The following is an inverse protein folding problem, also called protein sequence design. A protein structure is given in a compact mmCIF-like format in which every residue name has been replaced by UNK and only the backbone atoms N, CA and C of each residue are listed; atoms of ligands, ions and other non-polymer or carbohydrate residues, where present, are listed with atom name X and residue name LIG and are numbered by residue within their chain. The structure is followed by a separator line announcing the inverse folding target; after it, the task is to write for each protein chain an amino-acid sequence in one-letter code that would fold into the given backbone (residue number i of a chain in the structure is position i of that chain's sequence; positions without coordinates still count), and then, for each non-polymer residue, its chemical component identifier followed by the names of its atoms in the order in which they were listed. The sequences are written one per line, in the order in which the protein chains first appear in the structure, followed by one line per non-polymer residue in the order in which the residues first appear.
data_IF_782861925884
#
_entry.id   IF_782861925884
#
_cell.length_a   1.000
_cell.length_b   1.000
_cell.length_c   1.000
_cell.angle_alpha   90.00
_cell.angle_beta   90.00
_cell.angle_gamma   90.00
#
_symmetry.space_group_name_H-M   'P 1'
#
loop_
_entity.id
_entity.type
_entity.pdbx_description
1 polymer ?
#
# COMPACT_ATOMS: atom_id res chain seq x y z
N UNK A 1 -17.28 -26.67 -4.69
CA UNK A 1 -16.52 -25.12 -3.88
C UNK A 1 -17.02 -25.34 -2.32
N UNK A 2 -16.06 -25.28 -1.18
CA UNK A 2 -16.57 -25.58 0.10
C UNK A 2 -16.87 -23.75 0.27
N UNK A 3 -18.11 -23.86 0.84
CA UNK A 3 -18.56 -22.10 0.99
C UNK A 3 -17.88 -21.42 2.08
N UNK A 4 -17.26 -22.24 3.29
CA UNK A 4 -15.65 -21.82 4.09
C UNK A 4 -14.77 -20.91 3.50
N UNK A 5 -14.30 -21.36 2.11
CA UNK A 5 -12.67 -20.72 1.57
C UNK A 5 -12.99 -19.87 0.86
N UNK A 6 -14.68 -18.94 0.40
CA UNK A 6 -14.79 -18.09 -0.02
C UNK A 6 -14.73 -16.85 0.82
N UNK A 7 -15.49 -17.43 1.87
CA UNK A 7 -15.33 -16.40 3.05
C UNK A 7 -13.76 -15.73 3.33
N UNK A 8 -12.62 -16.52 3.55
CA UNK A 8 -11.55 -16.53 4.01
C UNK A 8 -10.70 -15.68 3.07
N UNK A 9 -10.89 -15.45 1.29
CA UNK A 9 -10.40 -14.86 0.59
C UNK A 9 -10.84 -13.61 0.49
N UNK A 10 -11.99 -13.31 1.21
CA UNK A 10 -12.89 -11.74 1.10
C UNK A 10 -12.23 -11.10 2.52
N UNK A 11 -12.04 -12.06 3.28
CA UNK A 11 -11.35 -11.55 4.68
C UNK A 11 -10.10 -11.00 4.52
N UNK A 12 -9.19 -12.07 3.85
CA UNK A 12 -7.77 -11.94 4.08
C UNK A 12 -7.61 -10.54 2.36
N UNK A 13 -8.61 -10.40 1.62
CA UNK A 13 -8.37 -9.70 0.79
C UNK A 13 -8.65 -7.87 1.44
N UNK A 14 -9.84 -7.94 2.33
CA UNK A 14 -9.86 -6.61 3.27
C UNK A 14 -8.55 -6.39 4.30
N UNK A 15 -8.47 -7.48 4.66
CA UNK A 15 -6.87 -7.16 5.71
C UNK A 15 -6.00 -6.38 4.98
N UNK A 16 -5.72 -7.42 3.66
CA UNK A 16 -4.71 -7.08 2.55
C UNK A 16 -4.51 -5.18 2.53
N UNK A 17 -5.91 -4.75 2.23
CA UNK A 17 -6.46 -3.68 1.62
C UNK A 17 -6.70 -2.51 2.76
N UNK A 18 -6.14 -3.24 4.38
CA UNK A 18 -6.08 -2.04 5.16
C UNK A 18 -4.73 -1.86 5.49
N UNK A 19 -3.70 -2.84 5.27
CA UNK A 19 -2.60 -3.00 5.33
C UNK A 19 -1.66 -1.98 4.32
N UNK A 20 -2.00 -2.26 3.10
CA UNK A 20 -1.75 -1.51 2.02
C UNK A 20 -2.27 0.14 2.33
N UNK A 21 -3.09 0.68 3.01
CA UNK A 21 -3.65 2.04 3.39
C UNK A 21 -2.62 2.48 4.72
N UNK A 22 -2.25 1.30 5.85
CA UNK A 22 -1.31 1.83 6.42
C UNK A 22 -0.12 2.24 6.21
N UNK A 23 0.55 1.18 5.48
CA UNK A 23 1.83 1.06 4.23
C UNK A 23 2.00 2.49 3.75
N UNK A 24 0.72 2.96 3.43
CA UNK A 24 1.05 4.33 2.32
C UNK A 24 1.13 5.30 3.24
N UNK A 25 0.47 5.58 4.16
CA UNK A 25 0.47 6.78 5.44
C UNK A 25 1.68 6.49 5.66
N UNK A 26 2.45 5.41 6.09
CA UNK A 26 3.76 5.31 6.75
C UNK A 26 4.86 6.15 5.87
N UNK A 27 4.45 5.57 4.44
CA UNK A 27 5.12 5.85 3.50
C UNK A 27 5.50 7.43 3.50
N UNK A 28 4.54 7.98 3.58
CA UNK A 28 3.94 9.47 3.47
C UNK A 28 4.74 9.94 4.49
N UNK A 29 4.62 9.69 5.87
CA UNK A 29 5.01 10.02 6.80
C UNK A 29 6.76 10.51 6.62
N UNK A 30 7.30 9.19 6.34
CA UNK A 30 8.51 9.08 5.93
C UNK A 30 8.91 9.81 5.56
N UNK A 31 8.13 9.66 4.27
CA UNK A 31 9.18 10.81 3.08
C UNK A 31 8.67 12.21 3.59
N UNK A 32 7.76 12.82 3.96
CA UNK A 32 7.95 13.99 4.58
C UNK A 32 9.29 14.23 5.49
N UNK A 33 9.52 13.44 6.20
CA UNK A 33 10.56 13.41 7.13
C UNK A 33 11.87 13.27 6.32
N UNK A 34 12.16 12.29 5.44
CA UNK A 34 12.96 12.18 4.61
C UNK A 34 13.00 13.42 4.36
N UNK A 35 12.24 14.46 3.43
CA UNK A 35 12.62 15.35 2.60
C UNK A 35 12.92 16.60 3.68
N UNK A 36 12.45 16.76 4.09
CA UNK A 36 12.17 18.25 5.41
C UNK A 36 13.38 18.09 6.58
N UNK A 37 13.72 16.62 6.92
CA UNK A 37 14.82 16.78 7.92
C UNK A 37 16.28 16.56 7.28
N UNK A 38 16.18 15.08 6.71
CA UNK A 38 17.61 14.82 6.28
C UNK A 38 17.58 15.67 4.63
N UNK A 39 17.24 15.99 3.93
CA UNK A 39 17.11 16.27 2.76
C UNK A 39 17.80 15.29 1.74
N UNK A 40 17.48 14.03 2.01
CA UNK A 40 18.10 12.94 1.41
C UNK A 40 16.92 12.57 0.01
N UNK A 41 17.07 13.46 -1.00
CA UNK A 41 16.83 13.28 -2.08
C UNK A 41 16.73 11.64 -2.82
N UNK A 42 18.08 11.41 -2.38
CA UNK A 42 17.99 9.61 -2.77
C UNK A 42 17.57 8.56 -2.59
N UNK A 43 17.03 8.57 -1.11
CA UNK A 43 16.06 7.72 -1.05
C UNK A 43 14.48 8.26 -0.35
N UNK A 44 14.10 9.26 -1.13
CA UNK A 44 13.05 9.53 -1.35
C UNK A 44 12.48 9.26 -2.77
N UNK A 45 12.96 9.27 -3.76
CA UNK A 45 12.96 8.72 -5.19
C UNK A 45 12.02 7.37 -4.52
N UNK A 46 12.43 6.18 -4.34
CA UNK A 46 12.53 4.73 -3.88
C UNK A 46 11.33 4.78 -3.73
N UNK A 47 11.07 6.17 -2.14
CA UNK A 47 9.55 5.65 -1.85
C UNK A 47 8.68 6.07 -2.36
N UNK A 48 8.70 7.47 -3.30
CA UNK A 48 8.19 7.67 -4.39
C UNK A 48 7.42 6.62 -5.32
N UNK A 49 8.10 6.20 -6.00
CA UNK A 49 8.42 4.64 -6.65
C UNK A 49 7.13 3.81 -6.10
N UNK A 50 7.17 3.20 -4.54
CA UNK A 50 6.58 2.37 -4.14
C UNK A 50 4.99 3.33 -3.59
N UNK A 51 5.06 4.50 -3.22
CA UNK A 51 3.71 4.54 -3.14
C UNK A 51 2.83 4.81 -4.77
N UNK A 52 3.29 5.17 -5.59
CA UNK A 52 2.86 5.25 -6.81
C UNK A 52 2.60 3.62 -7.24
N UNK A 53 3.33 2.30 -6.98
CA UNK A 53 2.88 1.47 -7.21
C UNK A 53 1.88 0.84 -6.28
N UNK A 54 1.59 1.30 -4.85
CA UNK A 54 0.64 1.14 -3.77
C UNK A 54 -0.60 1.47 -4.82
N UNK A 55 -0.41 3.00 -4.91
CA UNK A 55 -2.07 3.36 -5.65
C UNK A 55 -1.88 2.62 -7.15
N UNK A 56 -1.19 2.19 -7.71
CA UNK A 56 -1.82 1.64 -9.01
C UNK A 56 -2.42 0.44 -8.83
N UNK A 57 -1.81 -0.14 -7.39
CA UNK A 57 -2.38 -1.95 -7.21
C UNK A 57 -3.46 -1.63 -6.46
N UNK A 58 -4.10 -0.62 -5.85
CA UNK A 58 -5.72 -0.18 -5.83
C UNK A 58 -6.85 -0.55 -6.18
N UNK A 59 -6.61 0.26 -7.74
CA UNK A 59 -7.54 -0.69 -8.70
C UNK A 59 -7.44 -1.79 -9.60
N UNK A 60 -6.52 -2.66 -9.55
CA UNK A 60 -6.13 -3.79 -9.71
C UNK A 60 -6.97 -4.89 -8.57
N UNK A 61 -6.81 -4.74 -7.54
CA UNK A 61 -7.27 -5.24 -6.42
C UNK A 61 -9.13 -5.47 -6.45
N UNK A 62 -9.56 -4.19 -6.82
CA UNK A 62 -10.98 -3.35 -6.65
C UNK A 62 -11.40 -4.35 -8.18
N UNK A 63 -10.75 -4.21 -9.08
CA UNK A 63 -11.18 -4.97 -10.44
C UNK A 63 -11.27 -6.65 -10.35
N UNK A 64 -10.63 -6.98 -9.76
CA UNK A 64 -10.51 -8.44 -9.05
C UNK A 64 -12.30 -9.17 -8.75
N UNK A 65 -12.99 -8.61 -9.22
CA UNK A 65 -14.49 -8.58 -8.42
C UNK A 65 -15.34 -9.42 -8.98
#
# INVERSE_FOLDING_TARGET
MNPNNSNEYEKRRRLLMVYLVISLIVQIIILGCYYFLEKQVLLTFPMLLGIFITIATFPVIKSLK
#
